data_IF_420722558162
#
_entry.id   IF_420722558162
#
_cell.length_a   1.000
_cell.length_b   1.000
_cell.length_c   1.000
_cell.angle_alpha   90.00
_cell.angle_beta   90.00
_cell.angle_gamma   90.00
#
_symmetry.space_group_name_H-M   'P 1'
#
loop_
_entity.id
_entity.type
_entity.pdbx_description
1 polymer ?
#
# COMPACT_ATOMS: atom_id res chain seq x y z
N UNK A 1 6.89 23.55 2.76
CA UNK A 1 7.15 22.57 1.72
C UNK A 1 6.14 21.68 0.99
N UNK A 2 5.82 21.48 -0.27
CA UNK A 2 5.10 21.00 -0.36
C UNK A 2 4.92 19.27 -0.91
N UNK A 3 3.96 18.98 0.28
CA UNK A 3 4.78 17.56 0.51
C UNK A 3 4.66 16.39 -0.62
N UNK A 4 3.88 17.03 -2.00
CA UNK A 4 3.72 16.16 -3.10
C UNK A 4 4.24 16.81 -4.43
N UNK A 5 4.73 17.99 -4.21
CA UNK A 5 6.01 18.93 -5.10
C UNK A 5 4.94 19.78 -6.06
N UNK A 6 4.32 20.33 -5.48
CA UNK A 6 3.20 21.22 -5.93
C UNK A 6 3.00 22.31 -4.98
N UNK A 7 3.27 23.44 -5.52
CA UNK A 7 2.89 25.09 -4.89
C UNK A 7 1.37 24.87 -4.59
N UNK A 8 0.64 25.17 -3.99
CA UNK A 8 -1.23 25.90 -4.15
C UNK A 8 -0.63 27.54 -4.66
N UNK A 9 -0.89 27.63 -5.49
CA UNK A 9 -0.84 29.15 -6.47
C UNK A 9 -2.68 29.49 -6.12
N UNK A 10 -3.18 30.09 -5.25
CA UNK A 10 -4.08 30.39 -4.53
C UNK A 10 -5.65 30.43 -5.48
N UNK A 11 -6.84 30.12 -5.16
CA UNK A 11 -8.08 29.95 -6.06
C UNK A 11 -8.25 31.47 -6.32
N UNK A 12 -8.09 31.96 -7.96
CA UNK A 12 -8.41 32.82 -8.66
C UNK A 12 -9.15 32.76 -10.29
N UNK A 13 -9.75 33.85 -10.52
CA UNK A 13 -10.49 33.95 -11.80
C UNK A 13 -12.03 33.02 -12.04
N UNK A 14 -12.88 33.30 -12.07
CA UNK A 14 -13.91 32.66 -12.79
C UNK A 14 -13.84 31.59 -14.24
N UNK A 15 -12.91 32.05 -14.79
CA UNK A 15 -12.66 31.22 -16.02
C UNK A 15 -11.76 30.02 -16.25
N UNK A 16 -11.41 29.55 -15.08
CA UNK A 16 -10.84 28.20 -15.14
C UNK A 16 -11.65 27.05 -14.80
N UNK A 17 -12.21 27.06 -14.16
CA UNK A 17 -13.52 25.93 -14.04
C UNK A 17 -13.18 24.88 -13.14
N UNK A 18 -12.01 24.94 -12.42
CA UNK A 18 -11.74 24.51 -11.41
C UNK A 18 -11.99 25.43 -9.80
N UNK A 19 -11.95 24.18 -9.02
CA UNK A 19 -12.22 25.16 -8.03
C UNK A 19 -11.02 25.41 -7.06
N UNK A 20 -9.71 24.79 -7.34
CA UNK A 20 -8.24 25.09 -6.81
C UNK A 20 -7.21 24.62 -8.08
N UNK A 21 -6.50 25.59 -8.56
CA UNK A 21 -5.42 24.91 -9.43
C UNK A 21 -3.86 25.15 -8.81
N UNK A 22 -3.04 24.02 -8.61
CA UNK A 22 -1.59 23.63 -8.12
C UNK A 22 -0.63 23.74 -9.27
N UNK A 23 0.63 25.02 -9.01
CA UNK A 23 1.87 23.94 -10.16
C UNK A 23 2.76 23.61 -9.56
N UNK A 24 3.57 22.58 -10.51
CA UNK A 24 4.03 21.97 -9.94
C UNK A 24 5.42 22.82 -9.12
N UNK A 25 5.75 22.83 -7.96
CA UNK A 25 7.06 23.44 -7.17
C UNK A 25 8.38 23.10 -8.48
N UNK A 26 9.62 24.05 -8.67
CA UNK A 26 10.30 24.16 -9.54
C UNK A 26 11.48 22.81 -9.24
N UNK A 27 11.53 22.19 -7.94
CA UNK A 27 12.42 21.39 -7.74
C UNK A 27 11.74 19.95 -7.81
N UNK A 28 10.42 19.36 -7.85
CA UNK A 28 9.94 18.18 -8.13
C UNK A 28 9.83 17.39 -9.04
N UNK A 29 10.16 17.57 -10.47
CA UNK A 29 10.64 17.15 -11.84
C UNK A 29 9.35 16.55 -12.08
N UNK A 30 8.49 17.65 -11.61
CA UNK A 30 6.80 16.97 -11.91
C UNK A 30 6.87 18.47 -12.92
N UNK A 31 5.66 18.68 -14.30
CA UNK A 31 5.41 19.65 -15.07
C UNK A 31 4.14 19.75 -15.31
N UNK A 32 3.33 21.04 -15.24
CA UNK A 32 2.32 21.23 -15.77
C UNK A 32 1.43 21.76 -14.46
N UNK A 33 -0.04 21.98 -14.53
CA UNK A 33 -0.76 22.64 -13.67
C UNK A 33 -1.66 21.44 -13.64
N UNK A 34 -1.88 21.42 -11.62
CA UNK A 34 -2.97 20.21 -11.09
C UNK A 34 -4.05 21.40 -10.96
N UNK A 35 -5.35 20.31 -11.58
CA UNK A 35 -6.47 20.88 -11.06
C UNK A 35 -7.15 20.35 -10.20
N UNK A 36 -7.82 20.77 -9.13
CA UNK A 36 -8.87 20.12 -8.34
C UNK A 36 -10.53 20.86 -8.23
N UNK A 37 -11.36 19.73 -8.35
CA UNK A 37 -12.74 20.10 -8.39
C UNK A 37 -13.28 19.68 -7.31
N UNK A 38 -13.86 19.93 -6.11
CA UNK A 38 -14.09 19.65 -5.24
C UNK A 38 -16.13 19.52 -5.10
N UNK A 39 -16.79 18.67 -5.25
CA UNK A 39 -18.39 18.38 -4.91
C UNK A 39 -18.74 18.00 -3.87
N UNK A 40 -19.54 18.25 -3.27
CA UNK A 40 -20.41 18.78 -1.94
C UNK A 40 -22.02 18.04 -1.84
N UNK A 41 -22.14 17.24 -2.73
CA UNK A 41 -23.69 16.10 -3.00
C UNK A 41 -23.73 15.12 -2.07
N UNK A 42 -24.90 14.48 -1.76
CA UNK A 42 -25.47 13.55 -1.22
C UNK A 42 -24.97 12.48 -2.13
N UNK A 43 -24.90 12.37 -3.08
CA UNK A 43 -25.05 10.98 -4.14
C UNK A 43 -24.09 10.70 -4.88
N UNK A 44 -23.51 9.70 -5.09
CA UNK A 44 -22.27 9.69 -6.04
C UNK A 44 -21.94 10.00 -6.80
N UNK A 45 -20.92 10.77 -7.34
CA UNK A 45 -20.53 11.30 -8.67
C UNK A 45 -20.35 10.44 -10.11
N UNK A 46 -21.26 10.73 -10.76
CA UNK A 46 -21.56 10.26 -12.39
C UNK A 46 -20.78 10.52 -13.25
N UNK A 47 -20.48 9.53 -14.06
CA UNK A 47 -19.94 9.46 -15.53
C UNK A 47 -19.83 11.42 -16.19
N UNK A 48 -20.86 11.69 -15.90
CA UNK A 48 -21.32 13.21 -16.57
C UNK A 48 -20.09 14.60 -15.86
N UNK A 49 -20.09 14.48 -14.43
CA UNK A 49 -19.15 15.03 -13.92
C UNK A 49 -17.30 14.82 -14.22
N UNK A 50 -17.39 13.46 -14.49
CA UNK A 50 -16.13 13.48 -15.26
C UNK A 50 -15.56 13.86 -16.33
N UNK A 51 -16.57 13.39 -17.27
CA UNK A 51 -16.66 13.94 -18.42
C UNK A 51 -16.46 15.63 -18.64
N UNK A 52 -17.20 16.42 -17.82
CA UNK A 52 -16.98 17.55 -17.62
C UNK A 52 -15.63 18.53 -17.15
N UNK A 53 -15.09 17.81 -16.10
CA UNK A 53 -13.45 18.11 -15.41
C UNK A 53 -12.51 17.64 -16.82
N UNK A 54 -12.83 16.73 -17.42
CA UNK A 54 -11.57 16.34 -18.43
C UNK A 54 -11.97 17.02 -19.82
N UNK A 55 -13.07 17.66 -20.09
CA UNK A 55 -13.74 18.33 -21.04
C UNK A 55 -13.04 20.11 -20.72
N UNK A 56 -12.75 20.51 -19.62
CA UNK A 56 -11.98 21.61 -19.12
C UNK A 56 -10.69 21.40 -18.84
N UNK A 57 -10.01 20.03 -18.47
CA UNK A 57 -8.81 20.12 -18.79
C UNK A 57 -8.22 19.94 -20.10
N UNK A 58 -8.50 19.76 -21.07
CA UNK A 58 -8.32 19.26 -22.63
C UNK A 58 -8.20 21.38 -23.00
N UNK A 59 -8.71 22.37 -21.88
CA UNK A 59 -9.21 23.78 -22.77
C UNK A 59 -8.18 24.38 -21.22
N UNK A 60 -7.59 24.39 -20.54
CA UNK A 60 -6.64 24.99 -19.95
C UNK A 60 -5.39 23.66 -19.98
N UNK A 61 -4.08 24.55 -19.41
CA UNK A 61 -2.73 23.48 -19.43
C UNK A 61 -2.39 22.69 -18.09
N UNK A 62 -3.94 21.88 -18.03
CA UNK A 62 -3.88 21.19 -16.98
C UNK A 62 -3.46 19.68 -17.10
N UNK A 63 -2.55 19.26 -16.86
CA UNK A 63 -1.79 17.87 -16.89
C UNK A 63 -2.13 16.79 -15.94
N UNK A 64 -2.68 17.26 -15.06
CA UNK A 64 -3.55 16.58 -13.79
C UNK A 64 -4.78 16.76 -13.39
N UNK A 65 -5.92 16.10 -13.02
CA UNK A 65 -6.84 16.44 -11.98
C UNK A 65 -7.15 15.72 -10.78
N UNK A 66 -7.35 16.90 -10.10
CA UNK A 66 -7.83 15.97 -8.55
C UNK A 66 -9.27 16.26 -8.13
N UNK A 67 -10.49 15.28 -8.02
CA UNK A 67 -11.81 15.24 -8.44
C UNK A 67 -11.80 14.74 -6.41
N UNK A 68 -12.22 15.51 -5.52
CA UNK A 68 -12.74 15.19 -4.55
C UNK A 68 -14.53 15.07 -4.35
N UNK A 69 -14.68 14.26 -3.90
CA UNK A 69 -16.22 13.68 -3.64
C UNK A 69 -16.34 13.37 -2.24
N UNK A 70 -17.42 13.89 -1.04
CA UNK A 70 -17.98 13.23 -0.14
C UNK A 70 -18.66 12.08 -0.27
N UNK A 71 -19.58 12.16 -1.08
CA UNK A 71 -20.30 10.84 -1.44
C UNK A 71 -20.17 9.48 -2.55
N UNK A 72 -18.57 9.75 -2.97
CA UNK A 72 -17.39 8.90 -3.54
C UNK A 72 -18.36 8.69 -5.22
N UNK A 73 -17.98 7.95 -5.81
CA UNK A 73 -17.87 7.88 -7.25
C UNK A 73 -18.53 6.26 -7.80
N UNK A 74 -19.50 6.74 -8.40
CA UNK A 74 -20.26 5.84 -9.32
C UNK A 74 -18.98 4.55 -10.02
N UNK A 75 -19.38 3.32 -9.95
CA UNK A 75 -18.19 2.54 -11.29
C UNK A 75 -17.74 2.92 -12.20
N UNK A 76 -18.97 3.34 -12.72
CA UNK A 76 -18.53 4.04 -14.39
C UNK A 76 -17.98 5.43 -14.32
N UNK A 77 -17.97 6.17 -13.65
CA UNK A 77 -17.00 7.49 -13.58
C UNK A 77 -15.81 6.73 -12.84
N UNK A 78 -15.42 5.73 -12.16
CA UNK A 78 -14.40 5.29 -11.97
C UNK A 78 -13.64 4.77 -13.20
N UNK A 79 -14.61 3.65 -13.87
CA UNK A 79 -13.86 3.15 -15.38
C UNK A 79 -13.33 4.58 -16.25
N UNK A 80 -14.74 5.84 -16.01
CA UNK A 80 -14.17 6.76 -17.34
C UNK A 80 -13.21 7.47 -16.95
N UNK A 81 -12.58 8.02 -15.57
CA UNK A 81 -11.44 8.35 -15.28
C UNK A 81 -10.07 7.45 -15.79
N UNK A 82 -10.37 6.67 -15.34
CA UNK A 82 -9.11 5.57 -16.17
C UNK A 82 -8.67 5.30 -17.73
N UNK A 83 -9.73 5.65 -18.40
CA UNK A 83 -9.76 6.00 -19.69
C UNK A 83 -9.45 7.18 -20.21
N UNK A 84 -8.76 7.70 -19.60
CA UNK A 84 -8.82 9.21 -20.37
C UNK A 84 -7.20 9.32 -20.06
N UNK A 85 -6.38 10.18 -21.35
CA UNK A 85 -4.97 10.57 -21.12
C UNK A 85 -4.51 11.66 -20.30
N UNK A 86 -5.58 12.63 -19.64
CA UNK A 86 -5.31 13.62 -19.09
C UNK A 86 -5.69 12.62 -17.06
N UNK A 87 -4.24 12.50 -16.74
CA UNK A 87 -4.74 11.82 -14.96
C UNK A 87 -5.64 12.39 -14.31
N UNK A 88 -6.63 11.50 -14.08
CA UNK A 88 -7.62 11.90 -13.34
C UNK A 88 -8.15 10.76 -12.09
N UNK A 89 -7.32 11.80 -10.89
CA UNK A 89 -7.45 11.15 -9.05
C UNK A 89 -8.36 11.27 -8.73
N UNK A 90 -9.52 10.40 -8.16
CA UNK A 90 -10.83 10.63 -7.64
C UNK A 90 -10.69 10.08 -6.01
N UNK A 91 -11.27 11.11 -4.90
CA UNK A 91 -10.54 11.30 -4.09
C UNK A 91 -11.72 11.05 -2.98
N UNK A 92 -12.04 10.65 -2.29
CA UNK A 92 -13.04 10.78 -1.04
C UNK A 92 -12.10 11.29 0.47
N UNK A 93 -12.99 11.56 1.42
CA UNK A 93 -12.67 12.54 2.33
C UNK A 93 -11.60 11.63 3.36
N UNK A 94 -11.82 9.85 3.25
CA UNK A 94 -11.13 9.18 3.89
C UNK A 94 -9.77 9.02 3.13
N UNK A 95 -9.84 9.30 1.89
CA UNK A 95 -8.53 9.17 1.25
C UNK A 95 -8.11 10.88 1.58
N UNK A 96 -8.47 11.98 1.60
CA UNK A 96 -8.15 12.83 1.87
C UNK A 96 -7.23 12.98 3.42
N UNK A 97 -8.01 12.18 4.36
CA UNK A 97 -7.38 11.97 5.82
C UNK A 97 -6.33 11.19 5.61
N UNK A 98 -5.94 9.92 4.52
CA UNK A 98 -4.68 9.11 4.58
C UNK A 98 -3.82 9.97 4.03
N UNK A 99 -4.12 11.15 3.35
CA UNK A 99 -2.94 11.63 2.67
C UNK A 99 -2.45 12.79 3.36
N UNK A 100 -3.38 13.67 4.39
CA UNK A 100 -3.22 14.74 4.98
C UNK A 100 -2.38 13.84 6.07
N UNK A 101 -2.64 12.61 6.50
CA UNK A 101 -1.40 11.73 7.65
C UNK A 101 0.28 11.46 7.00
N UNK A 102 -0.21 10.96 5.60
CA UNK A 102 1.09 10.82 5.17
C UNK A 102 1.29 12.12 5.04
N UNK A 103 1.15 13.50 4.81
CA UNK A 103 1.99 14.89 4.91
C UNK A 103 1.97 14.89 6.10
N UNK A 104 1.74 14.79 6.94
CA UNK A 104 2.11 14.99 9.04
C UNK A 104 2.97 14.30 9.30
N UNK A 105 3.23 12.64 8.71
CA UNK A 105 4.19 12.07 8.95
C UNK A 105 5.63 12.47 8.04
N UNK A 106 5.09 13.00 6.69
CA UNK A 106 6.55 13.49 6.54
C UNK A 106 6.81 14.97 6.74
N UNK A 107 6.83 15.49 7.68
CA UNK A 107 6.83 17.06 8.78
C UNK A 107 7.98 16.17 9.57
N UNK A 108 8.76 14.74 9.48
CA UNK A 108 10.02 14.61 9.75
C UNK A 108 11.12 14.94 9.22
N UNK A 109 12.26 15.16 9.67
CA UNK A 109 13.17 15.34 8.78
C UNK A 109 13.75 14.65 7.70
N UNK A 110 14.14 15.28 6.65
CA UNK A 110 14.42 14.70 5.08
C UNK A 110 14.77 13.15 5.03
N UNK A 111 14.55 12.40 4.81
CA UNK A 111 14.53 10.69 4.90
C UNK A 111 15.82 10.70 3.84
N UNK A 112 17.12 10.50 4.94
CA UNK A 112 18.31 10.04 4.57
C UNK A 112 18.22 9.40 3.10
N UNK A 113 18.99 10.46 2.47
CA UNK A 113 19.26 10.01 0.98
C UNK A 113 19.62 8.58 0.21
N UNK A 114 20.10 7.93 1.35
CA UNK A 114 20.47 6.25 1.15
C UNK A 114 19.69 5.43 1.43
N UNK A 115 18.40 5.91 2.29
CA UNK A 115 17.14 5.23 2.74
C UNK A 115 16.22 5.35 1.68
N UNK A 116 16.02 6.51 1.20
CA UNK A 116 15.00 6.91 0.06
C UNK A 116 15.49 6.02 -1.22
N UNK A 117 16.86 5.86 -1.65
CA UNK A 117 17.37 4.89 -2.32
C UNK A 117 17.43 3.52 -2.56
N UNK A 118 17.04 3.25 -1.05
CA UNK A 118 16.94 1.91 -0.69
C UNK A 118 15.11 1.34 -0.72
N UNK A 119 14.51 2.56 -0.63
CA UNK A 119 12.87 2.45 -0.87
C UNK A 119 13.03 1.84 -2.45
N UNK A 120 13.56 3.12 -3.31
CA UNK A 120 13.36 3.08 -4.77
C UNK A 120 13.25 1.72 -5.44
N UNK A 121 14.64 0.77 -4.81
CA UNK A 121 15.41 -0.12 -5.30
C UNK A 121 13.76 -1.35 -4.94
N UNK A 122 13.66 -1.27 -3.96
CA UNK A 122 12.63 -2.12 -2.70
C UNK A 122 11.40 -1.88 -3.60
N UNK A 123 11.19 -0.57 -4.20
CA UNK A 123 10.22 -0.61 -5.05
C UNK A 123 10.09 -0.98 -6.49
N UNK A 124 10.79 -1.21 -6.95
CA UNK A 124 11.58 -1.61 -8.63
C UNK A 124 11.67 -3.18 -8.53
N UNK A 125 11.78 -4.10 -7.38
CA UNK A 125 12.17 -5.45 -6.90
C UNK A 125 10.72 -5.90 -7.08
N UNK A 126 9.73 -4.87 -6.14
CA UNK A 126 8.05 -5.64 -5.89
C UNK A 126 7.48 -5.69 -7.39
N UNK A 127 7.78 -4.40 -8.07
CA UNK A 127 7.26 -4.62 -9.67
C UNK A 127 7.63 -5.85 -10.14
N UNK A 128 8.88 -5.90 -10.52
CA UNK A 128 9.80 -7.00 -10.99
C UNK A 128 8.84 -8.33 -10.45
N UNK A 129 8.98 -9.01 -8.84
CA UNK A 129 8.32 -9.90 -8.59
C UNK A 129 6.34 -9.70 -8.86
N UNK A 130 6.39 -8.82 -9.03
CA UNK A 130 4.19 -8.96 -9.90
C UNK A 130 4.58 -9.49 -11.22
N UNK A 131 5.44 -9.33 -11.66
CA UNK A 131 5.20 -9.25 -13.21
C UNK A 131 6.00 -10.78 -13.58
N UNK A 132 7.14 -11.26 -12.61
CA UNK A 132 8.00 -12.67 -12.66
C UNK A 132 7.65 -12.65 -10.90
N UNK A 133 7.22 -13.93 -10.87
CA UNK A 133 7.34 -14.46 -9.58
C UNK A 133 8.67 -15.49 -9.40
N UNK A 134 9.25 -15.53 -10.23
CA UNK A 134 10.25 -16.66 -10.47
C UNK A 134 12.22 -15.34 -9.87
N UNK A 135 11.69 -14.51 -9.93
CA UNK A 135 12.78 -13.47 -9.61
C UNK A 135 12.60 -13.24 -7.98
N UNK A 136 11.84 -14.04 -7.18
CA UNK A 136 12.13 -14.08 -5.57
C UNK A 136 12.95 -14.96 -5.39
N UNK A 137 13.49 -15.91 -5.97
CA UNK A 137 14.53 -16.66 -5.79
C UNK A 137 15.85 -15.80 -6.23
N UNK A 138 16.44 -15.11 -6.95
CA UNK A 138 17.27 -13.55 -6.88
C UNK A 138 17.53 -12.92 -5.81
N UNK A 139 16.32 -12.34 -4.97
CA UNK A 139 16.61 -12.25 -3.85
C UNK A 139 16.76 -12.55 -2.70
N UNK A 140 17.81 -11.37 -2.14
CA UNK A 140 18.50 -12.09 -0.38
C UNK A 140 17.37 -11.79 0.57
N UNK A 141 17.49 -12.63 1.79
CA UNK A 141 16.27 -12.70 2.67
C UNK A 141 16.15 -11.23 3.08
N UNK A 142 17.12 -10.61 3.45
CA UNK A 142 17.26 -9.39 4.10
C UNK A 142 16.37 -8.23 2.87
N UNK A 143 16.62 -8.68 1.76
CA UNK A 143 16.46 -7.81 0.33
C UNK A 143 14.69 -8.45 0.50
N UNK A 144 13.90 -9.10 0.68
CA UNK A 144 12.66 -9.55 0.67
C UNK A 144 12.15 -8.82 1.76
N UNK A 145 12.76 -8.34 3.07
CA UNK A 145 11.96 -7.85 4.14
C UNK A 145 12.22 -6.55 4.06
N UNK A 146 12.83 -5.65 3.12
CA UNK A 146 12.64 -4.88 2.89
C UNK A 146 12.14 -4.50 1.50
N UNK A 147 11.79 -5.12 0.47
CA UNK A 147 10.56 -4.99 -0.58
C UNK A 147 9.42 -5.39 0.45
N UNK A 148 9.35 -6.18 1.05
CA UNK A 148 7.73 -6.20 1.91
C UNK A 148 7.23 -5.38 2.60
N UNK A 149 8.48 -4.78 3.10
CA UNK A 149 7.86 -3.76 4.28
C UNK A 149 7.65 -2.28 3.78
N UNK A 150 7.90 -2.42 2.11
CA UNK A 150 8.16 -1.03 1.55
C UNK A 150 6.27 -1.15 0.34
N UNK A 151 6.13 -2.35 0.51
CA UNK A 151 5.04 -2.89 -0.36
C UNK A 151 3.68 -3.02 0.95
N UNK A 152 4.12 -3.27 1.78
CA UNK A 152 3.16 -3.39 3.38
C UNK A 152 2.92 -1.56 3.05
N UNK A 153 3.92 -0.99 3.32
CA UNK A 153 3.84 0.69 3.43
C UNK A 153 2.80 1.19 2.66
N UNK A 154 3.17 0.69 0.91
CA UNK A 154 2.41 1.40 -0.18
C UNK A 154 1.22 0.82 -0.60
N UNK A 155 0.48 -0.69 0.52
CA UNK A 155 -0.38 -1.08 0.96
C UNK A 155 -1.50 -0.03 1.49
N UNK A 156 -1.22 1.09 2.24
CA UNK A 156 -1.48 1.38 3.90
C UNK A 156 -1.36 0.93 5.05
N UNK A 157 -0.54 0.06 5.15
CA UNK A 157 -0.04 -0.51 6.33
C UNK A 157 1.01 0.97 6.76
N UNK A 158 1.06 0.85 8.14
CA UNK A 158 1.87 1.19 8.82
C UNK A 158 3.12 -0.13 9.26
N UNK A 159 4.45 -0.01 8.15
CA UNK A 159 5.03 -1.44 8.12
C UNK A 159 6.52 -0.90 8.71
N UNK A 160 7.13 -1.48 9.71
CA UNK A 160 8.53 -1.51 10.56
C UNK A 160 8.99 -2.07 10.54
N UNK A 161 10.30 -2.05 9.63
CA UNK A 161 11.43 -3.45 9.23
C UNK A 161 12.46 -3.06 10.78
N UNK A 162 12.01 -4.77 11.17
CA UNK A 162 13.22 -4.80 12.13
C UNK A 162 14.64 -5.19 12.28
N UNK A 163 15.16 -5.12 13.15
CA UNK A 163 16.63 -4.98 12.97
C UNK A 163 17.38 -6.42 12.39
N UNK A 164 18.31 -6.38 11.94
CA UNK A 164 18.78 -7.85 11.00
C UNK A 164 19.30 -8.19 12.27
N UNK A 165 18.29 -8.50 12.82
CA UNK A 165 19.96 -9.61 14.38
C UNK A 165 18.93 -11.12 14.38
N UNK A 166 19.31 -11.94 14.97
CA UNK A 166 18.58 -13.34 15.59
C UNK A 166 17.44 -13.16 16.19
N UNK A 167 17.05 -12.34 16.73
CA UNK A 167 16.48 -12.10 17.97
C UNK A 167 15.14 -12.32 18.31
N UNK A 168 14.48 -13.20 17.61
CA UNK A 168 13.10 -14.08 17.84
C UNK A 168 11.97 -14.00 16.80
N UNK A 169 12.37 -14.36 15.36
CA UNK A 169 11.11 -14.43 14.39
C UNK A 169 10.51 -13.59 14.70
N UNK A 170 10.91 -12.50 14.41
CA UNK A 170 9.68 -11.17 13.65
C UNK A 170 11.13 -10.46 12.80
N UNK A 171 10.20 -10.06 11.66
CA UNK A 171 11.19 -9.50 10.31
C UNK A 171 10.33 -8.29 10.27
N UNK A 172 9.36 -7.96 10.18
CA UNK A 172 8.32 -6.77 10.05
C UNK A 172 7.11 -6.72 11.36
N UNK A 173 6.79 -5.65 11.62
CA UNK A 173 5.77 -5.33 12.44
C UNK A 173 5.06 -4.24 11.82
N UNK A 174 3.87 -4.95 11.66
CA UNK A 174 2.02 -4.39 10.61
C UNK A 174 1.53 -3.63 11.68
N UNK A 175 1.43 -1.96 11.77
CA UNK A 175 0.10 -1.72 12.71
C UNK A 175 -1.24 -1.11 11.65
N UNK A 176 -2.14 -1.61 12.06
CA UNK A 176 -3.21 -0.67 10.83
C UNK A 176 -4.30 -0.13 12.44
N UNK A 177 -4.82 0.75 11.81
CA UNK A 177 -5.95 1.76 12.30
C UNK A 177 -6.98 1.22 12.06
N UNK A 178 -7.97 0.83 12.56
CA UNK A 178 -9.27 0.05 12.27
C UNK A 178 -10.41 1.52 13.24
N UNK A 179 -11.56 1.19 13.13
CA UNK A 179 -12.76 1.91 13.55
C UNK A 179 -12.35 1.59 14.88
N UNK A 180 -11.98 0.04 15.41
CA UNK A 180 -12.36 -0.22 17.14
C UNK A 180 -10.91 -0.07 17.75
N UNK A 181 -9.67 0.23 16.79
CA UNK A 181 -8.89 0.40 17.45
C UNK A 181 -7.12 0.62 17.05
N UNK A 182 -6.43 0.14 17.53
CA UNK A 182 -4.94 -0.32 16.51
C UNK A 182 -4.54 -1.61 16.62
N UNK A 183 -4.78 -2.40 15.82
CA UNK A 183 -4.28 -3.58 15.57
C UNK A 183 -3.06 -3.59 14.94
N UNK A 184 -2.05 -4.82 15.93
CA UNK A 184 -0.57 -4.91 15.60
C UNK A 184 -0.55 -6.60 14.91
N UNK A 185 0.22 -6.73 14.14
CA UNK A 185 0.57 -7.73 13.23
C UNK A 185 1.51 -7.90 13.14
N UNK A 186 2.62 -8.94 13.41
CA UNK A 186 4.30 -9.83 13.18
C UNK A 186 4.21 -10.45 11.92
N UNK A 187 4.69 -10.10 11.00
CA UNK A 187 5.27 -10.72 9.78
C UNK A 187 6.91 -11.51 9.92
N UNK A 188 6.61 -13.29 10.18
CA UNK A 188 7.72 -13.33 9.63
C UNK A 188 8.21 -14.09 8.41
N UNK A 189 9.65 -14.16 7.65
CA UNK A 189 10.21 -14.55 6.76
C UNK A 189 11.08 -14.99 6.47
N UNK A 190 10.53 -16.84 5.84
CA UNK A 190 11.60 -17.58 5.89
C UNK A 190 12.36 -17.78 4.45
N UNK A 191 13.10 -17.28 4.05
CA UNK A 191 13.51 -17.37 2.48
C UNK A 191 14.95 -18.16 2.61
N UNK A 192 15.10 -19.70 2.60
CA UNK A 192 16.13 -20.41 2.45
C UNK A 192 16.30 -20.53 1.41
N UNK A 193 17.31 -20.51 0.74
CA UNK A 193 18.19 -20.52 -0.49
C UNK A 193 18.36 -21.74 -0.55
N UNK A 194 18.27 -22.56 0.19
CA UNK A 194 18.54 -24.17 0.31
C UNK A 194 17.52 -25.16 -0.43
N UNK A 195 16.50 -24.18 -0.37
CA UNK A 195 14.66 -24.99 -0.42
C UNK A 195 14.71 -25.91 0.34
N UNK A 196 14.72 -25.78 1.59
CA UNK A 196 14.40 -26.66 2.41
C UNK A 196 12.96 -26.17 2.66
N UNK A 197 12.07 -26.59 3.21
CA UNK A 197 10.78 -26.70 3.59
C UNK A 197 10.87 -26.33 4.96
N UNK A 198 9.82 -25.19 5.65
CA UNK A 198 10.15 -25.06 6.96
C UNK A 198 9.18 -25.88 7.32
N UNK A 199 9.56 -26.54 8.72
CA UNK A 199 8.91 -27.31 9.92
C UNK A 199 8.24 -26.96 11.11
N UNK A 200 7.55 -27.57 11.77
CA UNK A 200 6.94 -27.57 12.69
C UNK A 200 7.35 -26.95 14.01
N UNK A 201 8.66 -27.07 14.21
CA UNK A 201 9.33 -25.88 15.43
C UNK A 201 9.10 -24.78 15.09
N UNK A 202 9.90 -24.26 13.65
CA UNK A 202 9.64 -23.24 13.02
C UNK A 202 8.34 -22.10 13.42
N UNK A 203 6.98 -22.85 13.17
CA UNK A 203 6.04 -22.44 13.16
C UNK A 203 5.38 -22.36 14.34
N UNK A 204 6.05 -22.95 15.86
CA UNK A 204 5.48 -23.16 16.88
C UNK A 204 6.14 -21.94 17.45
N UNK A 205 7.59 -21.72 17.39
CA UNK A 205 8.89 -20.29 17.36
C UNK A 205 7.57 -19.37 17.48
N UNK A 206 7.58 -18.85 16.36
CA UNK A 206 6.14 -18.06 15.81
C UNK A 206 4.88 -17.43 16.36
N UNK A 207 4.60 -18.75 16.58
CA UNK A 207 3.24 -18.30 17.08
C UNK A 207 3.54 -18.23 18.80
N UNK A 208 4.74 -18.35 19.27
CA UNK A 208 5.13 -18.36 20.81
C UNK A 208 5.55 -16.91 21.09
N UNK A 209 6.22 -16.48 19.97
CA UNK A 209 6.67 -15.00 19.55
C UNK A 209 5.54 -13.98 19.44
N UNK A 210 4.07 -13.89 19.15
CA UNK A 210 3.10 -13.43 18.52
C UNK A 210 2.24 -13.26 19.47
N UNK A 211 1.86 -14.38 21.02
CA UNK A 211 1.48 -14.57 22.07
C UNK A 211 2.71 -13.90 22.97
N UNK A 212 3.55 -14.25 23.37
CA UNK A 212 4.38 -13.13 24.09
C UNK A 212 4.63 -12.11 23.93
N UNK A 213 4.32 -11.31 22.90
CA UNK A 213 4.53 -9.89 22.42
C UNK A 213 3.11 -9.35 22.51
N UNK A 214 1.98 -10.10 22.52
CA UNK A 214 0.43 -9.62 22.89
C UNK A 214 0.12 -9.17 21.85
N UNK A 215 0.59 -9.43 20.87
CA UNK A 215 0.10 -8.92 19.25
C UNK A 215 -1.39 -9.51 18.72
N UNK A 216 -2.06 -8.84 18.27
CA UNK A 216 -3.34 -9.29 17.62
C UNK A 216 -3.32 -10.79 16.69
N UNK A 217 -2.54 -10.56 15.90
CA UNK A 217 -1.99 -11.91 15.09
C UNK A 217 -1.03 -11.66 14.86
N UNK A 218 -0.18 -13.26 13.24
CA UNK A 218 0.79 -12.80 13.00
C UNK A 218 1.13 -13.75 11.33
N UNK A 219 1.27 -12.96 10.74
CA UNK A 219 1.71 -13.56 9.08
C UNK A 219 3.27 -14.45 9.24
N UNK A 220 2.96 -15.54 8.99
CA UNK A 220 4.33 -16.18 8.61
C UNK A 220 4.38 -16.54 7.19
N UNK A 221 5.51 -16.02 6.36
CA UNK A 221 5.85 -16.38 4.86
C UNK A 221 7.05 -17.46 4.81
N UNK A 222 6.58 -18.45 4.00
CA UNK A 222 7.81 -19.41 3.45
C UNK A 222 7.64 -19.30 1.75
N UNK A 223 8.89 -19.25 1.58
CA UNK A 223 8.74 -18.59 0.01
C UNK A 223 9.20 -20.00 -0.87
N UNK A 224 9.48 -21.03 -0.21
CA UNK A 224 9.82 -22.16 -0.51
C UNK A 224 8.89 -23.32 0.20
N UNK A 225 7.51 -22.93 0.86
CA UNK A 225 6.66 -23.54 1.47
C UNK A 225 7.23 -24.36 3.11
N UNK A 226 6.39 -25.13 3.35
CA UNK A 226 6.18 -26.02 4.53
C UNK A 226 6.18 -27.35 4.03
N UNK A 227 6.44 -28.06 5.49
CA UNK A 227 6.59 -29.33 5.51
C UNK A 227 5.07 -30.19 6.02
N UNK A 228 4.93 -31.01 5.60
CA UNK A 228 3.55 -31.48 5.42
C UNK A 228 2.98 -31.40 6.89
N UNK A 229 4.08 -31.79 7.79
CA UNK A 229 3.53 -32.07 9.03
C UNK A 229 3.74 -30.56 10.39
N UNK A 230 3.98 -29.81 8.98
CA UNK A 230 4.57 -28.35 9.75
C UNK A 230 3.65 -27.39 10.96
N UNK A 231 2.18 -28.03 10.71
CA UNK A 231 0.88 -27.56 11.56
C UNK A 231 0.61 -28.55 12.34
N UNK A 232 0.79 -29.21 12.52
CA UNK A 232 0.32 -30.43 13.45
C UNK A 232 0.06 -30.04 14.95
N UNK A 233 1.08 -29.74 14.87
CA UNK A 233 0.85 -29.17 16.31
C UNK A 233 -0.10 -27.75 17.23
N UNK A 234 -0.28 -27.24 16.02
CA UNK A 234 -1.84 -26.13 15.98
C UNK A 234 -2.95 -26.46 16.37
N UNK A 235 -3.10 -25.74 17.97
CA UNK A 235 -4.67 -25.44 18.43
C UNK A 235 -5.51 -25.13 17.71
N UNK A 236 -6.47 -24.83 17.84
CA UNK A 236 -7.92 -23.91 17.26
C UNK A 236 -7.67 -22.58 17.32
N UNK A 237 -7.49 -22.39 18.16
CA UNK A 237 -6.99 -21.00 18.65
C UNK A 237 -5.66 -20.12 17.59
N UNK A 238 -4.73 -20.99 18.31
CA UNK A 238 -3.42 -20.80 17.30
C UNK A 238 -3.36 -20.44 15.56
N UNK A 239 -4.48 -21.39 14.92
CA UNK A 239 -4.78 -21.53 14.24
C UNK A 239 -5.73 -20.31 13.53
N UNK A 240 -6.27 -19.28 14.06
CA UNK A 240 -7.22 -18.38 14.02
C UNK A 240 -6.27 -16.97 14.08
N UNK A 241 -5.24 -16.94 15.39
CA UNK A 241 -4.42 -15.94 15.25
C UNK A 241 -3.26 -16.12 14.24
N UNK A 242 -2.75 -16.76 13.90
CA UNK A 242 -1.86 -16.97 13.41
C UNK A 242 -1.86 -17.20 11.62
N UNK A 243 -1.64 -16.92 10.47
CA UNK A 243 -1.83 -16.94 8.86
C UNK A 243 -0.43 -17.53 8.69
N UNK A 244 -0.37 -18.29 7.85
CA UNK A 244 1.02 -19.09 6.76
C UNK A 244 0.96 -18.65 5.48
N UNK A 245 1.60 -17.88 4.86
CA UNK A 245 1.54 -17.41 3.52
C UNK A 245 2.81 -18.49 2.53
N UNK A 246 2.86 -18.67 1.10
CA UNK A 246 3.32 -19.12 0.47
C UNK A 246 4.29 -18.17 -0.59
N UNK A 247 5.22 -18.82 -1.63
CA UNK A 247 5.64 -17.59 -2.75
C UNK A 247 4.44 -17.19 -3.02
N UNK A 248 3.13 -17.70 -3.50
CA UNK A 248 1.81 -16.85 -3.89
C UNK A 248 1.78 -15.77 -3.01
N UNK A 249 1.63 -15.73 -1.83
CA UNK A 249 1.14 -14.66 -1.00
C UNK A 249 1.85 -13.47 -0.87
N UNK A 250 3.28 -13.77 -1.28
CA UNK A 250 4.29 -12.33 -1.40
C UNK A 250 3.71 -12.08 -2.61
N UNK A 251 3.87 -12.78 -3.75
CA UNK A 251 3.58 -12.46 -5.32
C UNK A 251 2.18 -11.45 -5.35
N UNK A 252 1.21 -12.10 -4.50
CA UNK A 252 -0.13 -11.28 -4.82
C UNK A 252 -0.10 -9.40 -3.71
N UNK A 253 0.70 -9.78 -2.53
CA UNK A 253 1.18 -8.52 -2.01
C UNK A 253 1.59 -7.87 -3.28
N UNK A 254 2.88 -8.35 -4.00
CA UNK A 254 3.76 -7.03 -4.97
C UNK A 254 2.62 -6.68 -6.13
N UNK A 255 1.62 -7.72 -6.51
CA UNK A 255 0.55 -7.20 -7.98
C UNK A 255 0.01 -6.13 -7.04
N UNK A 256 -0.43 -6.06 -6.08
CA UNK A 256 -1.60 -5.51 -5.30
C UNK A 256 -1.09 -3.65 -5.23
N UNK A 257 0.31 -4.13 -4.69
CA UNK A 257 1.22 -2.85 -4.40
C UNK A 257 1.71 -2.24 -5.89
N UNK A 258 1.75 -2.78 -6.71
CA UNK A 258 2.00 -2.44 -8.50
C UNK A 258 0.23 -2.01 -8.93
N UNK A 259 -0.64 -2.55 -8.46
CA UNK A 259 -1.91 -1.98 -9.16
C UNK A 259 -2.65 -0.86 -8.30
N UNK A 260 -2.21 -0.52 -7.10
CA UNK A 260 -1.80 0.62 -6.23
C UNK A 260 -1.07 2.05 -7.02
N UNK A 261 0.02 1.55 -7.06
CA UNK A 261 0.89 2.65 -7.88
C UNK A 261 0.83 2.98 -9.37
N UNK A 262 -0.18 1.95 -9.81
CA UNK A 262 -0.71 2.48 -11.21
C UNK A 262 -1.85 2.96 -11.11
N UNK A 263 -2.62 3.55 -9.84
CA UNK A 263 -3.92 4.34 -9.64
C UNK A 263 -5.07 3.15 -10.16
N UNK A 264 -4.87 1.90 -9.78
CA UNK A 264 -6.01 1.18 -10.09
C UNK A 264 -6.85 0.46 -9.56
N UNK A 265 -6.37 0.77 -8.31
CA UNK A 265 -7.25 0.22 -7.20
C UNK A 265 -6.86 1.01 -5.68
N UNK A 266 -7.70 1.41 -4.42
CA UNK A 266 -7.71 1.99 -3.37
C UNK A 266 -8.09 0.88 -2.74
N UNK A 267 -7.82 0.57 -1.25
CA UNK A 267 -8.48 -0.31 -0.61
C UNK A 267 -9.39 0.58 -0.24
N UNK A 268 -10.71 0.38 -0.41
CA UNK A 268 -11.65 1.11 0.28
C UNK A 268 -11.59 0.67 1.64
N UNK A 269 -12.12 1.08 2.83
CA UNK A 269 -11.80 1.00 4.29
C UNK A 269 -12.62 -0.53 4.86
N UNK A 270 -12.73 -1.21 4.39
CA UNK A 270 -12.86 -2.57 4.70
C UNK A 270 -12.17 -3.51 4.19
N UNK A 271 -11.10 -4.20 4.59
CA UNK A 271 -9.88 -4.62 4.27
C UNK A 271 -8.22 -5.36 3.85
N UNK A 272 -7.65 -4.21 4.93
CA UNK A 272 -6.57 -3.99 4.65
C UNK A 272 -6.12 -5.40 5.17
N UNK A 273 -6.57 -5.23 7.03
CA UNK A 273 -6.70 -7.08 7.43
C UNK A 273 -6.91 -7.78 6.65
N UNK A 274 -7.82 -8.23 5.80
CA UNK A 274 -8.29 -9.15 5.09
C UNK A 274 -7.23 -9.73 4.51
N UNK A 275 -7.21 -8.33 2.92
CA UNK A 275 -5.45 -8.38 2.42
C UNK A 275 -4.33 -8.71 2.86
N UNK A 276 -3.87 -8.78 4.38
CA UNK A 276 -3.06 -9.19 5.04
C UNK A 276 -3.26 -10.60 5.05
N UNK A 277 -4.05 -11.32 5.46
CA UNK A 277 -5.14 -12.64 5.99
C UNK A 277 -5.26 -13.62 4.72
N UNK A 278 -5.69 -12.75 3.61
CA UNK A 278 -6.24 -13.42 2.42
C UNK A 278 -5.21 -14.44 1.84
N UNK A 279 -5.65 -15.46 1.12
CA UNK A 279 -4.50 -16.25 -0.10
C UNK A 279 -3.46 -16.90 0.97
N UNK A 280 -4.07 -17.11 2.18
CA UNK A 280 -3.30 -18.10 3.80
C UNK A 280 -3.36 -19.78 3.15
N UNK A 281 -2.67 -20.33 3.36
CA UNK A 281 -2.84 -21.56 3.66
C UNK A 281 -3.81 -21.93 5.00
N UNK A 282 -4.44 -22.80 4.24
CA UNK A 282 -5.91 -23.67 5.42
C UNK A 282 -4.73 -24.89 6.11
N UNK A 283 -5.04 -24.40 7.61
CA UNK A 283 -3.99 -24.49 8.60
C UNK A 283 -5.38 -25.80 9.43
#
# INVERSE_FOLDING_TARGET
MAAQGFEVVQQLEPDSGFDYVGTAAPDSGQQGLLGVDYKHQRRPVGISEIDRIIGLAGRTAVGRLVFVSRSGFTASARERALQNPVAVELLTPDDLLALARSVASAGGEPEPRIAALIRGVSEEMAKIVARDPDALNDLEWRDLERMLTVVLNGLGFEAELTPASKDGGKDIIVSLRTESGIETYIVELKHWRSGKRVGENSVRDFVNVVGREHRDGGLFLSTHGFAEKAFESLTEIEKTTVRFGGKTKVVNLCRSFARVGAQLWLPEDQGLAELLLADTIDT
#
